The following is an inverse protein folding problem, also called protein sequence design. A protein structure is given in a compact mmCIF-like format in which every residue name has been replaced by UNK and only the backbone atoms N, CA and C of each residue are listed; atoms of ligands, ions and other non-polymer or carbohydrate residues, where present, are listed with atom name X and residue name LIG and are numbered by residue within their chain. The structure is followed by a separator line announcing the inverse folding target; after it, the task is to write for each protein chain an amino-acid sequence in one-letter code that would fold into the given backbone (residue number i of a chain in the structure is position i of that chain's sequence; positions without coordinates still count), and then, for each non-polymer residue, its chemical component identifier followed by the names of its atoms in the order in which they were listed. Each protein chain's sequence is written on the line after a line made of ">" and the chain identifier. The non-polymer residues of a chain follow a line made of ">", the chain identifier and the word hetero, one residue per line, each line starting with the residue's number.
data_IF_724121747398
#
_entry.id   IF_724121747398
#
_cell.length_a   1.000
_cell.length_b   1.000
_cell.length_c   1.000
_cell.angle_alpha   90.00
_cell.angle_beta   90.00
_cell.angle_gamma   90.00
#
_symmetry.space_group_name_H-M   'P 1'
#
loop_
_entity.id
_entity.type
_entity.pdbx_description
1 polymer ?
#
# COMPACT_ATOMS: atom_id res chain seq x y z
N UNK A 1 18.21 -10.37 -4.50
CA UNK A 1 18.67 -10.60 -3.15
C UNK A 1 17.72 -10.53 -1.78
N UNK A 2 16.24 -9.61 -2.76
CA UNK A 2 15.13 -9.68 -1.74
C UNK A 2 13.98 -10.62 -1.70
N UNK A 3 14.02 -11.32 -2.41
CA UNK A 3 13.13 -12.75 -2.39
C UNK A 3 12.80 -13.64 -0.97
N UNK A 4 13.97 -14.23 -0.21
CA UNK A 4 13.55 -14.44 0.89
C UNK A 4 12.50 -13.48 1.67
N UNK A 5 13.21 -12.58 2.21
CA UNK A 5 12.74 -11.35 2.68
C UNK A 5 11.11 -11.30 2.39
N UNK A 6 11.44 -10.68 1.11
CA UNK A 6 9.54 -10.30 0.17
C UNK A 6 8.86 -11.95 0.57
N UNK A 7 9.50 -12.90 0.50
CA UNK A 7 8.55 -14.38 0.47
C UNK A 7 7.59 -14.12 2.63
N UNK A 8 8.84 -13.71 3.70
CA UNK A 8 8.23 -13.71 4.72
C UNK A 8 7.48 -12.87 4.83
N UNK A 9 7.45 -11.34 4.14
CA UNK A 9 6.91 -10.23 4.82
C UNK A 9 5.61 -10.59 4.12
N UNK A 10 5.60 -10.80 2.99
CA UNK A 10 4.19 -11.89 2.29
C UNK A 10 3.51 -12.82 3.09
N UNK A 11 4.49 -13.84 3.86
CA UNK A 11 3.25 -14.71 4.59
C UNK A 11 3.36 -13.98 5.96
N UNK A 12 3.91 -12.64 6.38
CA UNK A 12 3.61 -12.36 7.44
C UNK A 12 2.24 -11.43 7.35
N UNK A 13 1.82 -10.81 6.21
CA UNK A 13 0.57 -10.23 5.37
C UNK A 13 -0.47 -11.00 5.35
N UNK A 14 -0.03 -12.16 5.01
CA UNK A 14 -1.08 -13.59 5.18
C UNK A 14 -1.80 -13.76 6.38
N UNK A 15 -0.63 -13.34 7.35
CA UNK A 15 -0.84 -14.51 8.85
C UNK A 15 -1.78 -12.92 9.46
N UNK A 16 -1.38 -11.39 8.94
CA UNK A 16 -2.38 -10.68 10.00
C UNK A 16 -3.42 -10.30 9.52
N UNK A 17 -3.28 -10.56 8.09
CA UNK A 17 -5.22 -10.79 7.15
C UNK A 17 -6.02 -11.43 7.92
N UNK A 18 -5.34 -13.08 7.78
CA UNK A 18 -6.16 -14.02 8.20
C UNK A 18 -6.78 -13.58 9.86
N UNK A 19 -5.93 -13.33 10.65
CA UNK A 19 -5.86 -13.00 12.15
C UNK A 19 -7.06 -11.44 12.46
N UNK A 20 -7.02 -10.77 11.33
CA UNK A 20 -7.72 -9.30 11.30
C UNK A 20 -9.22 -9.87 10.88
N UNK A 21 -9.35 -10.37 9.46
CA UNK A 21 -10.45 -11.00 8.68
C UNK A 21 -11.53 -12.40 9.09
N UNK A 22 -10.31 -12.54 10.25
CA UNK A 22 -11.24 -13.99 11.03
C UNK A 22 -12.68 -13.63 11.75
N UNK A 23 -12.60 -12.66 12.38
CA UNK A 23 -13.57 -11.62 13.45
C UNK A 23 -14.90 -11.61 12.44
N UNK A 24 -14.49 -11.05 11.16
CA UNK A 24 -15.63 -10.36 10.24
C UNK A 24 -17.05 -11.53 10.32
N UNK A 25 -16.76 -13.22 9.71
CA UNK A 25 -17.25 -13.97 9.51
C UNK A 25 -17.37 -14.89 10.83
N UNK A 26 -16.44 -14.83 11.75
CA UNK A 26 -16.58 -15.51 12.72
C UNK A 26 -17.60 -14.83 13.60
N UNK A 27 -17.55 -13.49 13.95
CA UNK A 27 -18.37 -12.71 14.94
C UNK A 27 -19.95 -12.87 15.06
N UNK A 28 -20.61 -12.81 14.03
CA UNK A 28 -21.98 -13.25 13.61
C UNK A 28 -22.44 -14.29 13.81
N UNK A 29 -21.31 -15.13 13.67
CA UNK A 29 -22.01 -17.18 13.36
C UNK A 29 -21.68 -17.35 15.40
N UNK A 30 -20.60 -16.70 16.27
CA UNK A 30 -20.66 -16.79 17.36
C UNK A 30 -21.47 -16.17 17.96
N UNK A 31 -22.13 -14.82 18.03
CA UNK A 31 -23.12 -14.25 18.62
C UNK A 31 -24.78 -15.18 18.54
N UNK A 32 -24.90 -15.47 16.89
CA UNK A 32 -25.84 -16.48 16.88
C UNK A 32 -25.61 -17.30 17.91
N UNK A 33 -24.77 -18.58 18.26
CA UNK A 33 -24.92 -19.58 18.71
C UNK A 33 -24.68 -19.23 20.49
N UNK A 34 -23.90 -18.22 20.71
CA UNK A 34 -24.60 -17.56 22.09
C UNK A 34 -25.80 -17.62 22.37
N UNK A 35 -26.32 -16.51 21.88
CA UNK A 35 -27.91 -16.44 21.66
C UNK A 35 -28.38 -17.53 22.03
N UNK A 36 -28.35 -18.78 20.95
CA UNK A 36 -28.96 -20.18 20.94
C UNK A 36 -28.69 -20.88 22.45
N UNK A 37 -27.76 -20.59 22.55
CA UNK A 37 -26.98 -21.57 23.47
C UNK A 37 -27.37 -21.27 25.06
N UNK A 38 -27.55 -19.69 25.23
CA UNK A 38 -27.85 -19.06 26.29
C UNK A 38 -28.89 -18.41 26.74
N UNK A 39 -29.82 -18.03 25.56
CA UNK A 39 -31.30 -17.36 25.92
C UNK A 39 -30.99 -16.07 26.04
N UNK A 40 -29.90 -15.39 26.28
CA UNK A 40 -29.33 -14.06 27.19
C UNK A 40 -28.23 -13.88 26.28
N UNK A 41 -28.33 -12.44 25.92
CA UNK A 41 -27.10 -11.67 25.01
C UNK A 41 -25.85 -11.19 26.11
N UNK A 42 -24.93 -11.96 25.99
CA UNK A 42 -23.72 -11.60 27.24
C UNK A 42 -22.63 -10.45 26.26
N UNK A 43 -22.26 -9.51 27.16
CA UNK A 43 -21.82 -8.38 26.92
C UNK A 43 -20.51 -8.95 25.88
N UNK A 44 -20.17 -10.54 26.70
CA UNK A 44 -18.70 -10.59 25.98
C UNK A 44 -19.55 -12.23 25.48
N UNK A 45 -19.21 -12.62 24.20
CA UNK A 45 -19.42 -13.98 24.03
C UNK A 45 -17.92 -14.71 23.44
N UNK A 46 -17.87 -15.58 24.31
CA UNK A 46 -16.41 -16.35 23.88
C UNK A 46 -16.93 -17.00 22.72
N UNK A 47 -15.48 -17.14 21.91
CA UNK A 47 -15.81 -17.60 20.61
C UNK A 47 -15.50 -19.01 20.82
N UNK A 48 -16.61 -19.83 20.52
CA UNK A 48 -16.01 -21.57 20.43
C UNK A 48 -15.16 -21.59 18.99
N UNK A 49 -14.03 -22.76 19.61
CA UNK A 49 -12.94 -23.31 18.67
C UNK A 49 -13.69 -23.45 17.20
N UNK A 50 -14.36 -24.47 17.47
CA UNK A 50 -15.14 -24.83 16.42
C UNK A 50 -15.58 -23.71 15.30
N UNK A 51 -16.36 -22.39 15.61
CA UNK A 51 -16.30 -21.38 14.80
C UNK A 51 -15.06 -20.56 14.38
N UNK A 52 -14.55 -20.79 15.10
CA UNK A 52 -12.95 -20.33 14.67
C UNK A 52 -12.65 -21.36 13.36
N UNK A 53 -12.48 -22.48 13.25
CA UNK A 53 -11.86 -23.25 12.53
C UNK A 53 -13.02 -23.28 11.63
N UNK A 54 -14.22 -23.08 11.39
CA UNK A 54 -15.11 -22.68 10.53
C UNK A 54 -14.34 -21.51 9.29
N UNK A 55 -14.28 -20.65 9.76
CA UNK A 55 -13.67 -19.08 9.78
C UNK A 55 -12.54 -19.35 8.70
N UNK A 56 -10.99 -20.11 9.57
CA UNK A 56 -10.67 -20.42 8.93
C UNK A 56 -10.44 -21.01 7.79
N UNK A 57 -11.11 -22.45 7.90
CA UNK A 57 -11.06 -22.97 6.64
C UNK A 57 -11.59 -22.36 5.53
N UNK A 58 -12.89 -21.89 5.69
CA UNK A 58 -13.67 -21.22 4.78
C UNK A 58 -12.94 -19.89 4.12
N UNK A 59 -12.18 -19.53 4.60
CA UNK A 59 -11.01 -17.98 4.61
C UNK A 59 -9.63 -18.99 3.47
N UNK A 60 -9.60 -20.17 3.64
CA UNK A 60 -8.61 -21.24 3.37
C UNK A 60 -8.96 -21.37 2.11
N UNK A 61 -10.40 -21.76 1.60
CA UNK A 61 -11.11 -22.57 0.93
C UNK A 61 -10.92 -21.36 -0.29
N UNK A 62 -11.52 -19.94 0.52
CA UNK A 62 -11.57 -19.03 -0.56
C UNK A 62 -10.86 -18.68 -1.54
N UNK A 63 -9.82 -18.27 -0.50
CA UNK A 63 -8.11 -18.05 -1.14
C UNK A 63 -7.63 -19.06 -2.03
N UNK A 64 -8.01 -20.24 -1.65
CA UNK A 64 -7.75 -21.26 -2.88
C UNK A 64 -8.32 -21.05 -4.01
N UNK A 65 -9.64 -20.99 -3.55
CA UNK A 65 -10.85 -21.09 -5.17
C UNK A 65 -10.94 -19.36 -6.07
N UNK A 66 -10.66 -18.83 -5.60
CA UNK A 66 -10.60 -17.24 -5.80
C UNK A 66 -9.03 -16.78 -6.03
N UNK A 67 -8.27 -16.93 -5.02
CA UNK A 67 -7.50 -16.33 -5.37
C UNK A 67 -5.90 -15.82 -6.03
N UNK A 68 -5.95 -17.14 -7.12
CA UNK A 68 -4.89 -17.20 -8.25
C UNK A 68 -5.90 -16.02 -9.18
N UNK A 69 -6.99 -16.10 -9.72
CA UNK A 69 -7.29 -15.05 -10.06
C UNK A 69 -7.53 -13.60 -9.42
N UNK A 70 -7.61 -13.33 -8.37
CA UNK A 70 -7.39 -12.19 -7.85
C UNK A 70 -5.68 -11.72 -7.82
N UNK A 71 -4.89 -12.83 -7.87
CA UNK A 71 -3.25 -12.66 -7.63
C UNK A 71 -2.92 -11.63 -9.42
N UNK A 72 -3.53 -12.41 -9.76
CA UNK A 72 -3.40 -11.89 -11.61
C UNK A 72 -3.71 -10.54 -11.93
N UNK A 73 -4.58 -9.94 -11.30
CA UNK A 73 -5.33 -8.48 -11.37
C UNK A 73 -4.42 -7.71 -10.50
N UNK A 74 -4.61 -7.98 -9.62
CA UNK A 74 -3.57 -6.79 -8.34
C UNK A 74 -2.22 -6.55 -9.66
N UNK A 75 -1.53 -7.83 -9.38
CA UNK A 75 -0.10 -7.78 -10.01
C UNK A 75 0.28 -6.83 -10.89
N UNK A 76 -0.97 -6.49 -11.76
CA UNK A 76 -0.74 -5.77 -12.98
C UNK A 76 -1.02 -4.05 -13.13
N UNK A 77 -1.86 -3.93 -12.34
CA UNK A 77 -2.83 -2.46 -12.23
C UNK A 77 -2.44 -1.32 -11.36
N UNK A 78 -1.86 -1.80 -10.49
CA UNK A 78 -1.59 -0.02 -9.33
C UNK A 78 0.07 0.68 -9.44
N UNK A 79 1.05 -0.37 -9.19
CA UNK A 79 2.68 0.50 -9.48
C UNK A 79 3.56 -0.50 -10.14
N UNK A 80 4.63 -0.34 -11.08
CA UNK A 80 5.91 -1.32 -11.05
C UNK A 80 6.64 -1.59 -9.54
N UNK A 81 6.45 -2.83 -8.90
CA UNK A 81 7.11 -2.78 -7.52
C UNK A 81 8.17 -3.68 -7.85
N UNK A 82 9.35 -3.04 -7.57
CA UNK A 82 10.72 -3.45 -7.73
C UNK A 82 10.26 -4.56 -5.95
N UNK A 83 11.22 -5.83 -6.00
CA UNK A 83 10.88 -6.28 -4.63
C UNK A 83 11.40 -5.68 -3.60
N UNK A 84 12.00 -5.18 -3.52
CA UNK A 84 12.49 -4.12 -1.82
C UNK A 84 11.50 -3.02 -1.71
N UNK A 85 10.65 -3.13 -2.79
CA UNK A 85 9.48 -1.59 -3.09
C UNK A 85 7.89 -2.57 -2.34
N UNK A 86 8.34 -3.90 -2.87
CA UNK A 86 6.79 -4.89 -2.40
C UNK A 86 6.83 -5.38 -1.27
N UNK A 87 8.62 -5.35 -0.46
CA UNK A 87 8.75 -6.00 0.82
C UNK A 87 8.71 -4.80 1.79
N UNK A 88 8.86 -3.84 1.54
CA UNK A 88 8.46 -2.76 2.35
C UNK A 88 7.07 -2.34 2.51
N UNK A 89 5.85 -2.46 1.79
CA UNK A 89 4.76 -2.50 1.54
C UNK A 89 4.50 -3.07 2.42
N UNK A 90 4.71 -4.63 1.94
CA UNK A 90 3.88 -5.87 2.61
C UNK A 90 4.41 -6.13 4.53
N UNK A 91 5.74 -5.39 4.55
CA UNK A 91 5.97 -5.60 6.20
C UNK A 91 5.17 -4.17 6.65
N UNK A 92 5.04 -3.49 6.13
CA UNK A 92 4.38 -2.11 7.11
C UNK A 92 3.18 -2.28 7.09
N UNK A 93 2.46 -2.77 5.64
CA UNK A 93 0.79 -3.18 6.04
C UNK A 93 0.48 -4.75 6.96
N UNK A 94 1.57 -5.32 7.02
CA UNK A 94 1.55 -6.30 8.07
C UNK A 94 1.93 -5.94 9.04
N UNK A 95 2.64 -5.50 9.38
CA UNK A 95 3.13 -4.98 11.01
C UNK A 95 1.46 -3.90 11.37
N UNK A 96 0.96 -3.02 10.65
CA UNK A 96 0.28 -2.14 11.20
C UNK A 96 -1.63 -3.34 11.43
N UNK A 97 -1.55 -4.07 10.38
CA UNK A 97 -2.59 -4.87 10.63
C UNK A 97 -2.47 -5.95 12.12
N UNK A 98 -0.99 -6.41 12.44
CA UNK A 98 -0.88 -7.19 13.28
C UNK A 98 -1.36 -5.99 14.60
N UNK A 99 -0.56 -4.76 14.77
CA UNK A 99 -0.84 -4.32 15.95
C UNK A 99 -2.32 -3.76 16.31
N UNK A 100 -3.11 -3.04 15.32
CA UNK A 100 -4.41 -2.73 15.47
C UNK A 100 -5.26 -4.21 15.53
N UNK A 101 -4.95 -6.02 15.23
CA UNK A 101 -5.31 -6.94 15.67
C UNK A 101 -5.22 -7.18 17.21
N UNK A 102 -4.06 -6.96 17.81
CA UNK A 102 -3.70 -7.09 19.05
C UNK A 102 -4.10 -5.62 19.90
N UNK A 103 -4.61 -5.15 19.31
CA UNK A 103 -5.70 -3.69 20.22
C UNK A 103 -7.08 -4.24 20.08
N UNK A 104 -7.48 -5.00 19.61
CA UNK A 104 -8.80 -5.94 19.20
C UNK A 104 -9.87 -4.66 18.46
N UNK A 105 -9.23 -4.05 17.40
CA UNK A 105 -9.49 -2.78 16.48
C UNK A 105 -9.72 -3.55 15.32
N UNK A 106 -10.82 -3.54 14.53
CA UNK A 106 -10.94 -4.08 13.51
C UNK A 106 -11.06 -2.89 12.32
N UNK A 107 -9.75 -3.02 11.58
CA UNK A 107 -9.19 -2.40 10.54
C UNK A 107 -9.57 -3.05 9.32
N UNK A 108 -9.59 -2.11 8.09
CA UNK A 108 -9.49 -2.73 6.53
C UNK A 108 -8.08 -2.98 6.11
N UNK A 109 -8.18 -4.48 6.03
CA UNK A 109 -6.73 -4.76 5.50
C UNK A 109 -6.06 -4.40 4.27
N UNK A 110 -7.79 -3.80 3.41
CA UNK A 110 -7.34 -3.42 1.59
C UNK A 110 -7.01 -1.78 2.05
N UNK A 111 -7.59 -0.87 2.90
CA UNK A 111 -7.00 0.69 3.01
C UNK A 111 -5.71 0.43 3.38
N UNK A 112 -5.58 -0.49 4.41
CA UNK A 112 -3.80 -0.48 4.95
C UNK A 112 -2.24 -0.72 3.96
N UNK A 113 -2.99 -1.81 3.24
CA UNK A 113 -2.40 -2.71 2.18
C UNK A 113 -2.24 -1.31 0.50
N UNK A 114 -3.31 -0.49 0.19
CA UNK A 114 -3.55 0.43 -0.51
C UNK A 114 -2.73 1.91 -0.07
N UNK A 115 -2.71 2.45 1.39
CA UNK A 115 -2.39 3.29 1.96
C UNK A 115 -0.69 2.76 1.88
N UNK A 116 -0.03 1.33 2.34
CA UNK A 116 1.29 1.26 2.18
C UNK A 116 1.97 1.61 0.58
N UNK A 117 0.95 0.89 -0.71
CA UNK A 117 1.31 0.98 -2.02
C UNK A 117 1.36 2.79 -2.57
N UNK A 118 0.69 3.49 -1.73
CA UNK A 118 0.59 5.22 -1.78
C UNK A 118 1.82 5.74 -1.29
N UNK A 119 1.79 5.38 0.07
CA UNK A 119 3.15 6.07 0.40
C UNK A 119 4.29 5.42 0.04
N UNK A 120 4.69 4.58 -0.19
CA UNK A 120 5.96 4.43 -1.37
C UNK A 120 6.35 4.83 -2.80
N UNK A 121 4.71 4.55 -3.34
CA UNK A 121 4.80 5.74 -4.55
C UNK A 121 5.28 7.05 -4.30
N UNK A 122 4.32 7.53 -3.37
CA UNK A 122 4.33 9.39 -3.28
C UNK A 122 6.27 9.63 -2.78
N UNK A 123 7.16 8.81 -1.45
CA UNK A 123 8.07 8.66 -1.74
C UNK A 123 8.98 8.54 -3.01
N UNK A 124 8.41 7.78 -3.60
CA UNK A 124 9.45 8.12 -4.86
C UNK A 124 9.33 9.46 -5.87
N UNK A 125 8.11 9.89 -5.98
CA UNK A 125 8.35 10.94 -6.53
C UNK A 125 8.61 12.14 -6.06
N UNK A 126 8.82 12.39 -4.69
CA UNK A 126 9.51 13.09 -4.06
C UNK A 126 10.64 12.96 -4.23
N UNK A 127 11.42 12.04 -4.22
CA UNK A 127 13.06 11.75 -4.18
C UNK A 127 12.86 12.26 -5.66
N UNK A 128 12.45 11.37 -7.49
CA UNK A 128 12.94 11.50 -8.86
C UNK A 128 12.91 13.01 -8.59
N UNK A 129 11.83 13.95 -8.04
CA UNK A 129 11.20 15.51 -8.11
C UNK A 129 12.93 16.36 -7.83
N UNK A 130 13.63 15.56 -6.58
CA UNK A 130 14.72 15.95 -6.19
C UNK A 130 15.83 15.93 -6.77
N UNK A 131 16.02 14.52 -7.75
CA UNK A 131 16.89 14.20 -8.41
C UNK A 131 17.10 15.04 -9.56
N UNK A 132 16.00 15.21 -10.27
CA UNK A 132 15.61 16.36 -11.91
C UNK A 132 16.37 17.86 -11.24
N UNK A 133 15.97 18.09 -10.04
CA UNK A 133 16.66 19.37 -9.87
C UNK A 133 18.31 19.54 -9.44
N UNK A 134 18.57 18.66 -9.05
CA UNK A 134 19.78 18.31 -8.85
C UNK A 134 20.43 18.55 -10.32
N UNK A 135 19.91 17.74 -11.18
CA UNK A 135 20.67 17.06 -12.17
C UNK A 135 20.30 18.56 -13.00
N UNK A 136 19.43 19.51 -13.06
CA UNK A 136 18.85 20.23 -13.62
C UNK A 136 20.35 21.95 -13.19
N UNK A 137 20.46 21.71 -12.00
CA UNK A 137 21.31 22.83 -11.55
C UNK A 137 22.87 22.34 -11.87
N UNK A 138 23.14 20.87 -11.75
CA UNK A 138 24.46 20.24 -12.64
C UNK A 138 24.44 21.40 -14.06
N UNK A 139 23.44 20.72 -15.17
CA UNK A 139 23.50 21.45 -16.47
C UNK A 139 23.51 22.69 -16.14
N UNK A 140 22.88 23.64 -15.42
CA UNK A 140 23.08 25.38 -15.50
C UNK A 140 24.36 25.63 -15.35
N UNK A 141 25.49 24.84 -14.37
CA UNK A 141 26.65 25.63 -13.91
C UNK A 141 28.21 24.58 -15.02
N UNK A 142 26.99 24.03 -15.93
CA UNK A 142 28.21 23.14 -16.91
C UNK A 142 28.21 23.78 -18.46
N UNK A 143 26.62 24.06 -18.45
CA UNK A 143 26.47 25.12 -20.13
C UNK A 143 27.74 26.04 -20.35
N UNK A 144 28.78 26.61 -19.92
CA UNK A 144 29.35 27.32 -20.05
C UNK A 144 31.21 26.64 -20.25
N UNK A 145 30.75 25.59 -19.94
CA UNK A 145 32.57 24.92 -20.12
C UNK A 145 32.54 23.75 -21.00
N UNK A 146 32.80 23.64 -22.12
CA UNK A 146 33.14 22.99 -23.59
C UNK A 146 32.98 21.48 -23.21
N UNK A 147 33.16 20.93 -22.07
CA UNK A 147 32.42 19.41 -21.59
C UNK A 147 31.33 19.08 -22.58
N UNK A 148 31.52 18.55 -24.13
CA UNK A 148 30.77 17.87 -25.02
C UNK A 148 29.22 17.60 -24.40
N UNK A 149 28.35 17.93 -24.90
CA UNK A 149 26.70 17.84 -24.46
C UNK A 149 26.47 16.09 -24.54
N UNK A 150 27.43 15.44 -24.99
CA UNK A 150 27.62 13.77 -25.10
C UNK A 150 28.38 13.47 -23.28
N UNK A 151 28.91 13.94 -23.07
CA UNK A 151 29.42 13.20 -21.80
C UNK A 151 28.36 13.64 -20.68
N UNK A 152 27.56 14.73 -20.64
CA UNK A 152 26.29 14.80 -19.86
C UNK A 152 25.51 14.17 -20.27
N UNK A 153 25.15 13.69 -21.43
CA UNK A 153 23.71 12.91 -21.71
C UNK A 153 24.56 11.21 -21.45
N UNK A 154 25.42 10.74 -21.52
CA UNK A 154 26.05 10.05 -20.98
C UNK A 154 25.93 9.33 -19.34
N UNK A 155 26.28 10.50 -18.63
CA UNK A 155 25.86 10.52 -17.41
C UNK A 155 24.65 10.52 -16.88
N UNK A 156 23.98 11.17 -17.95
CA UNK A 156 22.28 11.58 -17.36
C UNK A 156 21.88 9.74 -17.92
N UNK A 157 22.09 9.03 -19.14
CA UNK A 157 21.69 7.99 -19.36
C UNK A 157 22.17 6.82 -18.07
N UNK A 158 23.33 7.10 -17.43
CA UNK A 158 24.39 6.31 -16.52
C UNK A 158 23.40 6.64 -15.27
N UNK A 159 23.00 7.72 -15.25
CA UNK A 159 22.62 8.72 -14.07
C UNK A 159 21.21 7.86 -13.71
N UNK A 160 20.23 8.14 -15.09
CA UNK A 160 19.03 6.77 -14.75
C UNK A 160 18.97 5.53 -14.69
N UNK A 161 19.45 4.61 -14.95
CA UNK A 161 19.88 3.25 -14.66
C UNK A 161 20.99 3.15 -13.72
N UNK A 162 21.61 3.91 -13.00
CA UNK A 162 22.30 3.46 -11.87
C UNK A 162 21.42 3.40 -10.45
N UNK A 163 21.57 2.15 -9.70
CA UNK A 163 21.04 1.61 -8.59
C UNK A 163 21.37 3.05 -7.79
N UNK A 164 20.25 3.25 -6.36
CA UNK A 164 20.03 3.92 -5.59
C UNK A 164 21.37 4.55 -4.97
N UNK A 165 22.24 3.48 -4.38
CA UNK A 165 22.98 3.65 -3.50
C UNK A 165 24.28 4.47 -4.89
N UNK A 166 24.59 4.11 -5.82
CA UNK A 166 25.63 5.02 -6.98
C UNK A 166 24.79 6.33 -7.37
N UNK A 167 23.20 6.58 -7.46
CA UNK A 167 23.02 7.94 -8.07
C UNK A 167 23.89 8.61 -6.89
N UNK A 168 23.40 8.33 -5.54
CA UNK A 168 23.85 9.12 -3.91
C UNK A 168 25.95 9.47 -3.85
N UNK A 169 26.26 8.20 -4.61
CA UNK A 169 27.90 9.23 -4.62
C UNK A 169 27.68 9.37 -5.56
N UNK A 170 27.03 9.34 -7.07
CA UNK A 170 27.50 10.44 -8.26
C UNK A 170 27.44 11.77 -7.89
N UNK A 171 26.37 11.61 -7.26
CA UNK A 171 25.70 13.43 -6.29
C UNK A 171 26.66 13.83 -5.23
N UNK A 172 27.26 13.19 -4.91
CA UNK A 172 28.23 13.33 -3.66
C UNK A 172 29.95 13.86 -4.50
N UNK A 173 30.08 13.14 -5.28
CA UNK A 173 31.12 13.21 -6.15
C UNK A 173 30.91 14.75 -7.16
N UNK A 174 29.59 15.02 -7.15
CA UNK A 174 29.60 15.95 -8.44
C UNK A 174 29.61 17.19 -7.17
N UNK A 175 29.19 17.06 -6.04
CA UNK A 175 28.43 18.17 -4.88
C UNK A 175 30.08 18.37 -4.69
N UNK A 176 30.84 17.78 -4.55
CA UNK A 176 32.25 17.74 -3.82
C UNK A 176 33.33 18.89 -5.10
N UNK A 177 32.81 18.32 -6.47
CA UNK A 177 33.69 19.06 -7.49
C UNK A 177 32.85 20.59 -7.94
N UNK A 178 31.43 20.55 -7.51
CA UNK A 178 31.30 21.58 -7.92
C UNK A 178 31.20 22.88 -7.13
N UNK A 179 31.44 23.85 -7.07
CA UNK A 179 31.36 25.12 -5.94
C UNK A 179 30.23 25.37 -5.77
N UNK A 180 29.81 25.28 -4.37
CA UNK A 180 28.27 25.28 -3.75
C UNK A 180 27.24 25.95 -4.66
N UNK A 181 26.26 25.21 -4.91
CA UNK A 181 24.40 25.54 -5.16
C UNK A 181 24.15 26.94 -4.94
N UNK A 182 23.90 27.63 -6.38
CA UNK A 182 23.22 29.35 -6.16
C UNK A 182 22.23 29.14 -6.31
N UNK A 183 21.27 27.73 -6.49
CA UNK A 183 20.06 28.30 -6.54
C UNK A 183 19.19 28.51 -5.74
N UNK A 184 18.02 30.06 -6.17
CA UNK A 184 17.18 30.52 -4.85
C UNK A 184 16.18 29.26 -4.77
N UNK A 185 15.91 29.24 -3.48
CA UNK A 185 14.98 28.48 -2.87
C UNK A 185 13.24 28.50 -3.64
N UNK A 186 13.48 29.62 -4.74
CA UNK A 186 12.04 29.87 -5.39
C UNK A 186 12.18 29.31 -6.53
N UNK A 187 13.27 28.91 -7.08
CA UNK A 187 13.64 28.48 -8.31
C UNK A 187 13.58 27.07 -8.35
N UNK A 188 14.11 26.58 -6.97
CA UNK A 188 14.04 24.85 -7.02
C UNK A 188 12.75 24.41 -6.72
N UNK A 189 11.81 25.35 -6.55
CA UNK A 189 10.29 24.65 -5.92
C UNK A 189 10.13 24.96 -7.19
N UNK A 190 9.93 25.80 -8.71
CA UNK A 190 9.61 26.23 -9.97
C UNK A 190 10.19 24.78 -10.61
N UNK A 191 11.16 25.00 -10.39
CA UNK A 191 11.98 23.17 -10.72
C UNK A 191 11.05 21.75 -10.59
N UNK A 192 11.21 21.83 -9.57
CA UNK A 192 10.31 20.90 -8.74
C UNK A 192 8.45 20.88 -9.45
N UNK A 193 8.44 21.87 -9.67
CA UNK A 193 6.94 21.85 -10.15
C UNK A 193 6.82 21.58 -11.85
N UNK A 194 7.91 22.06 -12.45
CA UNK A 194 7.85 21.88 -13.81
C UNK A 194 8.41 20.18 -14.21
N UNK A 195 9.35 19.91 -13.20
CA UNK A 195 9.89 18.43 -13.58
C UNK A 195 8.48 17.27 -12.70
N UNK A 196 7.52 17.48 -12.26
CA UNK A 196 6.92 16.97 -11.80
C UNK A 196 6.29 15.37 -12.34
N UNK A 197 7.01 14.46 -12.44
CA UNK A 197 6.05 13.32 -12.83
C UNK A 197 5.03 12.69 -12.06
N UNK A 198 4.02 12.30 -12.44
CA UNK A 198 2.74 11.85 -11.90
C UNK A 198 3.17 10.42 -11.68
N UNK A 199 3.94 9.67 -10.88
CA UNK A 199 4.46 8.30 -10.75
C UNK A 199 3.05 7.44 -9.66
N UNK A 200 2.18 8.34 -9.62
CA UNK A 200 0.89 7.72 -8.22
C UNK A 200 0.04 8.25 -9.17
N UNK A 201 -1.16 7.37 -9.98
CA UNK A 201 -1.91 7.64 -10.45
C UNK A 201 -3.39 8.04 -9.57
N UNK A 202 -3.53 9.44 -9.46
CA UNK A 202 -4.29 9.69 -8.49
C UNK A 202 -5.94 9.65 -8.79
N UNK A 203 -5.97 9.56 -10.11
CA UNK A 203 -7.57 8.91 -10.59
C UNK A 203 -7.85 7.67 -9.98
N UNK A 204 -6.93 6.75 -9.78
CA UNK A 204 -7.08 5.41 -8.78
C UNK A 204 -7.70 5.63 -7.36
N UNK A 205 -6.81 6.38 -6.57
CA UNK A 205 -6.81 6.81 -5.54
C UNK A 205 -8.46 7.72 -5.07
N UNK A 206 -8.95 8.01 -5.71
CA UNK A 206 -10.76 8.80 -6.15
C UNK A 206 -11.47 7.54 -6.49
N UNK A 207 -11.52 6.68 -7.14
CA UNK A 207 -12.22 5.70 -7.43
C UNK A 207 -12.24 4.51 -6.50
N UNK A 208 -10.89 4.15 -6.05
CA UNK A 208 -11.46 3.55 -4.59
C UNK A 208 -11.86 4.00 -3.40
N UNK A 209 -11.48 5.47 -3.56
CA UNK A 209 -12.21 6.02 -1.77
C UNK A 209 -13.89 5.87 -2.27
N UNK A 210 -13.71 6.63 -3.41
CA UNK A 210 -15.38 6.20 -3.26
C UNK A 210 -16.06 4.89 -3.43
N UNK A 211 -15.18 3.74 -4.30
CA UNK A 211 -15.99 2.44 -4.07
C UNK A 211 -16.12 2.57 -2.65
N UNK A 212 -14.79 3.13 -1.49
CA UNK A 212 -15.42 2.65 -0.56
C UNK A 212 -16.63 3.55 0.68
N UNK A 213 -16.59 5.01 0.24
CA UNK A 213 -17.71 5.76 0.51
C UNK A 213 -19.35 5.19 0.08
N UNK A 214 -19.32 4.52 -0.67
CA UNK A 214 -20.86 3.77 -1.53
C UNK A 214 -20.76 2.47 -0.30
N UNK A 215 -19.84 1.45 -1.09
CA UNK A 215 -19.82 0.40 0.13
C UNK A 215 -20.68 0.12 1.02
N UNK A 216 -20.28 0.77 2.15
CA UNK A 216 -20.71 0.98 3.77
C UNK A 216 -22.23 0.78 3.34
N UNK A 217 -22.23 2.35 3.02
CA UNK A 217 -24.31 2.49 3.17
C UNK A 217 -25.09 1.29 2.46
N UNK A 218 -24.41 1.27 1.16
CA UNK A 218 -25.29 -0.02 0.39
C UNK A 218 -25.09 -1.43 1.01
N UNK A 219 -24.28 -1.86 2.01
CA UNK A 219 -24.36 -2.88 2.71
C UNK A 219 -25.03 -2.95 3.79
N UNK A 220 -25.32 -1.77 4.47
CA UNK A 220 -26.22 -1.55 5.97
C UNK A 220 -27.39 -1.04 5.05
N UNK A 221 -27.87 -0.52 4.05
CA UNK A 221 -28.84 -0.56 3.48
C UNK A 221 -30.04 -2.18 3.10
N UNK A 222 -28.56 -2.96 2.22
CA UNK A 222 -29.41 -4.20 1.91
C UNK A 222 -29.16 -5.28 3.19
N UNK A 223 -28.76 -4.98 4.17
CA UNK A 223 -28.75 -5.94 5.62
C UNK A 223 -30.20 -5.16 6.02
N UNK A 224 -30.40 -4.03 5.96
CA UNK A 224 -31.78 -3.88 7.00
C UNK A 224 -32.87 -4.40 6.48
N UNK A 225 -33.06 -4.30 4.61
CA UNK A 225 -33.62 -4.95 3.88
C UNK A 225 -34.13 -6.29 4.00
N UNK A 226 -32.58 -7.18 4.17
CA UNK A 226 -33.16 -8.58 4.83
C UNK A 226 -33.60 -8.65 5.88
N UNK A 227 -33.05 -7.73 6.93
CA UNK A 227 -33.98 -8.19 7.97
C UNK A 227 -35.13 -7.61 8.57
N UNK A 228 -35.83 -6.30 7.95
CA UNK A 228 -37.34 -6.43 8.01
C UNK A 228 -38.18 -7.12 6.68
N UNK A 229 -37.43 -7.92 6.05
CA UNK A 229 -38.43 -8.75 5.44
C UNK A 229 -38.49 -10.07 6.35
N UNK A 230 -37.28 -10.67 6.79
CA UNK A 230 -37.39 -11.75 7.58
C UNK A 230 -38.03 -11.80 9.03
N UNK A 231 -38.47 -10.12 9.56
CA UNK A 231 -38.86 -9.50 10.67
C UNK A 231 -40.46 -9.81 10.39
N UNK A 232 -40.83 -9.72 8.78
CA UNK A 232 -41.94 -9.14 8.11
C UNK A 232 -42.48 -10.35 8.00
N UNK A 233 -41.87 -11.57 8.06
CA UNK A 233 -42.45 -13.04 7.64
C UNK A 233 -42.38 -13.91 8.88
N UNK A 234 -41.64 -13.50 10.46
CA UNK A 234 -42.03 -14.00 11.54
C UNK A 234 -42.97 -13.52 12.19
N UNK A 235 -43.83 -12.23 12.05
CA UNK A 235 -44.88 -11.81 12.38
C UNK A 235 -45.96 -11.69 11.59
#
# INVERSE_FOLDING_TARGET
>A
MFTVPLIFSAALLSFAHGANDVANAVGPLAAINDAVSTATIHAKADIPLWVLLIGAVGIALGLALYGPKLIRVVGSEITELDQIRAFCVALAAAVTVIIASQLGLPVSSTHVAVGAVFGVGFLREAIKANYMVIIEDIRSHHADNDRTEEDLEQFFTDFEDADFKHKDQMIKTLKKNSMASDLKKGERKQLKKQHKEELVRRSALYKIAVAWVITVPVSAFMSAMFYFTIRGMLL
#
